data_IF_877941392426
#
_entry.id   IF_877941392426
#
_cell.length_a   1.000
_cell.length_b   1.000
_cell.length_c   1.000
_cell.angle_alpha   90.00
_cell.angle_beta   90.00
_cell.angle_gamma   90.00
#
_symmetry.space_group_name_H-M   'P 1'
#
loop_
_entity.id
_entity.type
_entity.pdbx_description
1 polymer ?
#
# COMPACT_ATOMS: atom_id res chain seq x y z
N UNK A 1 -12.46 -2.66 19.47
CA UNK A 1 -11.25 -2.41 19.38
C UNK A 1 -10.38 -3.74 18.24
N UNK A 2 -10.57 -4.48 18.96
CA UNK A 2 -10.06 -6.24 18.30
C UNK A 2 -10.74 -6.12 16.21
N UNK A 3 -11.65 -5.89 16.57
CA UNK A 3 -12.13 -6.22 15.20
C UNK A 3 -12.14 -5.37 14.31
N UNK A 4 -11.40 -3.96 14.57
CA UNK A 4 -10.96 -3.02 13.72
C UNK A 4 -9.55 -2.70 13.37
N UNK A 5 -8.57 -3.57 14.11
CA UNK A 5 -7.54 -4.01 13.80
C UNK A 5 -7.39 -5.32 13.40
N UNK A 6 -8.31 -6.53 13.56
CA UNK A 6 -8.19 -7.43 12.63
C UNK A 6 -8.74 -7.11 11.20
N UNK A 7 -9.62 -6.45 11.22
CA UNK A 7 -10.15 -5.95 9.37
C UNK A 7 -9.02 -4.66 8.98
N UNK A 8 -8.37 -4.33 9.50
CA UNK A 8 -7.21 -3.35 9.25
C UNK A 8 -5.62 -4.44 8.62
N UNK A 9 -5.50 -5.51 9.33
CA UNK A 9 -5.01 -6.06 8.92
C UNK A 9 -5.28 -7.32 7.64
N UNK A 10 -6.69 -7.64 7.45
CA UNK A 10 -7.40 -7.73 6.28
C UNK A 10 -6.98 -7.11 4.94
N UNK A 11 -7.56 -5.72 4.98
CA UNK A 11 -6.61 -5.10 4.31
C UNK A 11 -4.96 -4.99 3.48
N UNK A 12 -4.49 -5.13 4.74
CA UNK A 12 -3.07 -5.35 4.45
C UNK A 12 -2.42 -6.61 4.18
N UNK A 13 -2.92 -7.11 4.34
CA UNK A 13 -2.69 -8.75 3.31
C UNK A 13 -3.95 -8.89 2.30
N UNK A 14 -4.41 -8.11 1.57
CA UNK A 14 -5.87 -8.24 0.76
C UNK A 14 -5.07 -7.47 -0.29
N UNK A 15 -4.28 -6.46 0.14
CA UNK A 15 -3.55 -5.42 -0.63
C UNK A 15 -2.34 -5.88 -1.29
N UNK A 16 -1.20 -6.72 -0.19
CA UNK A 16 0.06 -7.47 -0.18
C UNK A 16 -0.31 -7.89 -1.36
N UNK A 17 -1.64 -8.93 -1.41
CA UNK A 17 -2.06 -10.64 -2.29
C UNK A 17 -2.38 -9.78 -3.12
N UNK A 18 -2.80 -8.51 -3.52
CA UNK A 18 -3.22 -7.40 -5.13
C UNK A 18 -1.39 -7.65 -5.98
N UNK A 19 -0.78 -6.99 -4.74
CA UNK A 19 0.79 -6.51 -5.55
C UNK A 19 0.71 -7.83 -6.28
N UNK A 20 0.88 -9.19 -5.20
CA UNK A 20 1.99 -10.70 -5.38
C UNK A 20 1.06 -11.11 -6.42
N UNK A 21 -0.41 -10.73 -7.27
CA UNK A 21 -0.97 -11.57 -8.08
C UNK A 21 -1.01 -11.02 -9.37
N UNK A 22 0.03 -9.86 -9.19
CA UNK A 22 0.89 -9.68 -10.75
C UNK A 22 0.00 -9.57 -11.72
N UNK A 23 -1.51 -8.91 -12.11
CA UNK A 23 -2.46 -9.09 -13.41
C UNK A 23 -1.73 -7.83 -14.00
N UNK A 24 -1.67 -7.03 -13.84
CA UNK A 24 -0.73 -5.62 -14.50
C UNK A 24 -0.14 -4.67 -14.01
N UNK A 25 0.57 -4.01 -13.88
CA UNK A 25 1.86 -3.17 -13.14
C UNK A 25 0.25 -1.55 -12.35
N UNK A 26 -0.33 -1.36 -13.16
CA UNK A 26 -1.66 -0.81 -12.74
C UNK A 26 -2.34 -0.83 -11.30
N UNK A 27 -2.56 -2.17 -11.69
CA UNK A 27 -3.39 -2.91 -10.40
C UNK A 27 -1.92 -2.77 -8.77
N UNK A 28 -1.00 -3.07 -9.10
CA UNK A 28 -0.15 -3.42 -8.18
C UNK A 28 0.42 -2.13 -7.48
N UNK A 29 -0.16 -0.74 -7.97
CA UNK A 29 0.01 0.58 -7.83
C UNK A 29 -1.68 0.22 -6.72
N UNK A 30 -2.56 0.02 -6.90
CA UNK A 30 -3.56 0.18 -6.08
C UNK A 30 -3.54 -0.76 -5.02
N UNK A 31 -3.10 -1.79 -5.12
CA UNK A 31 -2.96 -2.89 -4.05
C UNK A 31 -1.66 -2.18 -3.00
N UNK A 32 -1.07 -1.45 -3.71
CA UNK A 32 0.28 -0.93 -2.98
C UNK A 32 -0.20 0.10 -1.86
N UNK A 33 -1.68 0.88 -2.49
CA UNK A 33 -1.69 2.35 -1.79
C UNK A 33 -2.56 1.14 -0.55
N UNK A 34 -3.69 0.40 -0.72
CA UNK A 34 -4.60 0.15 0.33
C UNK A 34 -3.90 -0.76 1.61
N UNK A 35 -2.79 -1.92 0.56
CA UNK A 35 -1.84 -2.06 1.79
C UNK A 35 -1.26 -0.93 2.80
N UNK A 36 -0.63 0.44 2.20
CA UNK A 36 0.04 0.83 3.04
C UNK A 36 -0.62 1.88 3.73
N UNK A 37 -2.43 1.76 3.28
CA UNK A 37 -3.33 2.66 4.37
C UNK A 37 -3.43 1.64 5.54
N UNK A 38 -3.78 0.41 5.25
CA UNK A 38 -3.78 -0.60 5.98
C UNK A 38 -2.89 -1.00 7.05
N UNK A 39 -1.78 -0.81 6.96
CA UNK A 39 -0.77 -0.95 7.56
C UNK A 39 -0.34 0.40 8.37
N UNK A 40 -0.52 1.67 8.06
CA UNK A 40 -0.72 2.93 8.73
C UNK A 40 -1.46 2.67 9.74
N UNK A 41 -2.78 2.40 9.24
CA UNK A 41 -3.45 2.33 10.25
C UNK A 41 -3.60 1.16 11.60
N UNK A 42 -2.97 -0.04 11.16
CA UNK A 42 -2.60 -0.74 11.97
C UNK A 42 -1.80 -0.09 12.85
N UNK A 43 -0.48 0.13 12.54
CA UNK A 43 0.72 0.94 13.51
C UNK A 43 0.18 1.62 13.99
N UNK A 44 -0.67 2.71 13.84
CA UNK A 44 -2.31 3.96 14.96
C UNK A 44 -2.11 3.34 15.63
N UNK A 45 -2.74 2.22 15.49
CA UNK A 45 -4.10 1.47 16.40
C UNK A 45 -2.54 1.29 17.49
N UNK A 46 -1.03 0.53 17.28
CA UNK A 46 0.02 -0.12 18.41
C UNK A 46 0.32 0.80 19.12
N UNK A 47 0.07 2.71 18.57
CA UNK A 47 0.66 3.79 19.24
C UNK A 47 1.73 4.28 19.09
N UNK A 48 2.09 3.57 17.67
CA UNK A 48 3.83 3.24 16.87
C UNK A 48 3.24 4.86 16.06
N UNK A 49 2.97 5.99 16.44
CA UNK A 49 2.70 7.04 15.04
C UNK A 49 3.49 7.40 14.43
N UNK A 50 5.02 7.55 14.84
CA UNK A 50 6.38 8.20 14.40
C UNK A 50 6.65 6.81 13.05
N UNK A 51 6.57 6.01 13.08
CA UNK A 51 7.32 4.77 12.46
C UNK A 51 5.76 4.90 11.39
N UNK A 52 4.63 4.73 11.37
CA UNK A 52 3.11 5.32 11.09
C UNK A 52 3.41 6.14 9.43
N UNK A 53 4.01 7.39 10.03
CA UNK A 53 4.05 8.74 9.30
C UNK A 53 5.31 8.36 8.41
N UNK A 54 6.48 7.34 8.62
CA UNK A 54 8.08 7.75 7.87
C UNK A 54 7.05 6.72 7.02
N UNK A 55 6.33 5.45 7.35
CA UNK A 55 6.14 4.59 6.02
C UNK A 55 5.12 5.44 5.35
N UNK A 56 4.12 6.09 5.70
CA UNK A 56 3.61 6.90 4.95
C UNK A 56 4.34 7.90 4.20
N UNK A 57 4.94 8.49 4.57
CA UNK A 57 5.85 10.10 3.63
C UNK A 57 6.98 8.81 3.02
N UNK A 58 7.08 8.32 3.11
CA UNK A 58 8.95 7.32 1.92
C UNK A 58 7.81 6.30 0.84
N UNK A 59 6.90 5.40 1.41
CA UNK A 59 6.23 4.49 0.23
C UNK A 59 5.15 5.18 -0.33
N UNK A 60 4.54 5.84 0.16
CA UNK A 60 3.00 6.99 -0.45
C UNK A 60 3.73 8.02 -1.19
N UNK A 61 4.98 8.78 -0.42
CA UNK A 61 5.32 9.98 -1.50
C UNK A 61 6.06 9.62 -2.11
N UNK A 62 7.45 8.69 -1.51
CA UNK A 62 8.64 8.46 -2.43
C UNK A 62 8.56 7.50 -3.23
N UNK A 63 8.24 6.62 -3.02
CA UNK A 63 8.38 4.93 -3.83
C UNK A 63 6.65 5.04 -4.95
N UNK A 64 5.83 5.19 -4.52
CA UNK A 64 4.56 5.14 -5.15
C UNK A 64 4.84 6.29 -6.19
N UNK A 65 5.30 7.45 -6.31
CA UNK A 65 5.42 8.09 -7.54
C UNK A 65 6.78 7.79 -8.55
N UNK A 66 7.47 6.99 -7.96
CA UNK A 66 8.57 6.67 -8.86
C UNK A 66 8.19 5.20 -10.13
N UNK A 67 7.33 4.57 -9.42
CA UNK A 67 6.57 3.24 -9.37
C UNK A 67 5.10 3.71 -10.30
N UNK A 68 4.52 4.73 -9.98
CA UNK A 68 3.48 5.23 -11.43
C UNK A 68 4.05 5.67 -12.43
N UNK A 69 5.19 6.46 -12.61
CA UNK A 69 6.28 6.90 -13.30
C UNK A 69 6.48 5.31 -14.34
N UNK A 70 7.11 4.33 -13.67
CA UNK A 70 7.84 3.61 -14.31
C UNK A 70 6.78 2.54 -15.01
N UNK A 71 5.66 2.38 -14.39
CA UNK A 71 4.50 2.06 -14.69
C UNK A 71 3.70 2.96 -16.14
N UNK A 72 3.82 4.21 -16.28
CA UNK A 72 3.26 4.83 -17.52
C UNK A 72 4.27 4.77 -18.89
N UNK A 73 5.66 4.66 -18.31
CA UNK A 73 6.68 4.52 -19.13
C UNK A 73 6.35 2.67 -19.76
N UNK A 74 6.22 1.80 -19.25
CA UNK A 74 6.23 0.52 -19.37
C UNK A 74 4.55 0.30 -20.04
N UNK A 75 3.88 0.96 -20.01
CA UNK A 75 2.51 0.84 -20.67
C UNK A 75 2.59 1.03 -22.03
N UNK A 76 2.96 -0.37 -22.82
CA UNK A 76 2.93 0.01 -23.94
C UNK A 76 1.16 0.45 -24.07
N UNK A 77 1.25 1.66 -25.78
CA UNK A 77 0.06 1.99 -25.93
C UNK A 77 -0.90 1.00 -26.93
N UNK A 78 -1.87 0.33 -25.47
CA UNK A 78 -3.04 -0.09 -26.16
C UNK A 78 -4.63 0.32 -26.31
#
# INVERSE_FOLDING_TARGET
MTYFVLFLWLCFVLGGLAVASNPSPYYGVVGLVLASVGGCGWLLSLGVSFVALVLFMVYLGGMLVVFVYSVSLAADPF
#
